data_IF_570081279007
#
_entry.id   IF_570081279007
#
_cell.length_a   1.000
_cell.length_b   1.000
_cell.length_c   1.000
_cell.angle_alpha   90.00
_cell.angle_beta   90.00
_cell.angle_gamma   90.00
#
_symmetry.space_group_name_H-M   'P 1'
#
loop_
_entity.id
_entity.type
_entity.pdbx_description
1 polymer ?
#
# COMPACT_ATOMS: atom_id res chain seq x y z
N UNK A 1 21.56 13.97 -13.17
CA UNK A 1 20.62 13.16 -12.30
C UNK A 1 20.39 12.01 -12.66
N UNK A 2 20.78 10.58 -11.89
CA UNK A 2 20.32 9.54 -13.20
C UNK A 2 18.86 9.59 -13.00
N UNK A 3 18.33 8.68 -14.35
CA UNK A 3 16.94 8.84 -14.57
C UNK A 3 16.09 7.67 -13.27
N UNK A 4 15.03 7.80 -13.28
CA UNK A 4 14.23 7.67 -11.77
C UNK A 4 14.32 6.05 -11.94
N UNK A 5 14.23 5.47 -10.85
CA UNK A 5 14.53 3.95 -10.95
C UNK A 5 12.67 3.52 -10.77
N UNK A 6 12.83 2.29 -11.72
CA UNK A 6 11.46 1.80 -11.17
C UNK A 6 11.12 1.53 -9.90
N UNK A 7 9.75 1.57 -9.22
CA UNK A 7 9.26 1.33 -7.85
C UNK A 7 9.51 -0.27 -8.18
N UNK A 8 9.99 -0.95 -7.08
CA UNK A 8 10.10 -2.35 -7.40
C UNK A 8 8.88 -2.75 -6.50
N UNK A 9 8.45 -3.80 -7.44
CA UNK A 9 6.93 -4.60 -6.34
C UNK A 9 7.57 -5.97 -5.69
N UNK A 10 6.92 -5.97 -4.27
CA UNK A 10 6.74 -7.11 -3.47
C UNK A 10 6.29 -8.36 -4.29
N UNK A 11 6.95 -9.05 -4.43
CA UNK A 11 6.38 -10.52 -4.97
C UNK A 11 7.05 -11.48 -4.38
N UNK A 12 6.79 -12.52 -3.36
CA UNK A 12 7.67 -13.52 -2.98
C UNK A 12 6.12 -14.37 -2.61
N UNK A 13 6.89 -15.86 -2.16
CA UNK A 13 5.86 -17.03 -2.13
C UNK A 13 6.11 -16.84 -0.21
N UNK A 14 5.01 -17.48 0.24
CA UNK A 14 5.17 -18.27 2.08
C UNK A 14 6.72 -18.20 2.03
N UNK A 15 7.25 -18.75 1.88
CA UNK A 15 8.92 -19.16 1.91
C UNK A 15 10.09 -17.93 1.48
N UNK A 16 9.63 -17.21 0.72
CA UNK A 16 10.73 -16.57 -0.13
C UNK A 16 10.32 -14.91 -0.03
N UNK A 17 10.63 -13.57 0.61
CA UNK A 17 10.34 -12.65 0.27
C UNK A 17 11.38 -12.51 -0.79
N UNK A 18 10.59 -11.42 -2.10
CA UNK A 18 11.43 -11.17 -3.39
C UNK A 18 10.90 -9.86 -3.87
N UNK A 19 11.40 -9.22 -4.74
CA UNK A 19 11.29 -8.09 -5.28
C UNK A 19 11.26 -8.02 -6.54
N UNK A 20 10.54 -7.42 -7.33
CA UNK A 20 10.53 -7.74 -8.83
C UNK A 20 10.14 -6.39 -9.42
N UNK A 21 11.07 -6.17 -10.10
CA UNK A 21 11.59 -4.52 -10.94
C UNK A 21 10.88 -4.82 -12.31
N UNK A 22 9.85 -4.62 -12.94
CA UNK A 22 9.01 -4.09 -13.86
C UNK A 22 9.48 -3.20 -14.90
N UNK A 23 9.68 -3.90 -16.45
CA UNK A 23 10.12 -2.43 -17.37
C UNK A 23 8.61 -1.75 -17.21
N UNK A 24 8.65 -0.57 -16.45
CA UNK A 24 7.83 0.43 -16.32
C UNK A 24 7.60 1.15 -17.78
N UNK A 25 6.23 0.10 -17.83
CA UNK A 25 5.54 1.32 -19.25
C UNK A 25 5.28 2.64 -19.11
N UNK A 26 4.88 3.05 -17.89
CA UNK A 26 4.47 3.97 -17.06
C UNK A 26 4.93 4.05 -15.53
N UNK A 27 5.09 5.61 -15.54
CA UNK A 27 5.46 5.43 -13.95
C UNK A 27 4.92 7.16 -13.83
N UNK A 28 3.89 6.38 -12.64
CA UNK A 28 3.27 8.08 -11.66
C UNK A 28 3.77 7.88 -10.49
N UNK A 29 3.66 8.92 -9.64
CA UNK A 29 3.91 9.29 -7.69
C UNK A 29 2.73 9.44 -7.58
N UNK A 30 1.77 9.44 -8.24
CA UNK A 30 0.47 9.24 -7.80
C UNK A 30 -0.48 8.41 -7.66
N UNK A 31 -0.86 7.99 -6.09
CA UNK A 31 -1.46 6.68 -6.09
C UNK A 31 -2.96 6.80 -6.98
N UNK A 32 -3.84 7.64 -6.74
CA UNK A 32 -4.90 7.64 -7.93
C UNK A 32 -4.88 7.84 -9.60
N UNK A 33 -3.88 8.14 -10.08
CA UNK A 33 -3.37 8.27 -11.22
C UNK A 33 -2.87 7.04 -11.42
N UNK A 34 -2.29 5.83 -10.69
CA UNK A 34 -2.01 4.59 -11.00
C UNK A 34 -3.20 3.69 -10.85
N UNK A 35 -4.32 4.17 -10.27
CA UNK A 35 -4.96 3.09 -10.43
C UNK A 35 -6.03 3.35 -11.38
N UNK A 36 -6.61 4.80 -11.98
CA UNK A 36 -7.21 5.19 -13.29
C UNK A 36 -6.20 4.58 -14.33
N UNK A 37 -4.85 4.20 -14.24
CA UNK A 37 -4.36 3.95 -15.63
C UNK A 37 -4.37 2.50 -15.79
N UNK A 38 -4.94 1.88 -14.26
CA UNK A 38 -4.88 0.56 -14.34
C UNK A 38 -6.39 0.12 -15.08
N UNK A 39 -7.49 1.16 -14.63
CA UNK A 39 -8.67 0.86 -15.00
C UNK A 39 -9.39 1.10 -16.40
N UNK A 40 -8.03 2.12 -17.14
CA UNK A 40 -8.41 2.49 -18.64
C UNK A 40 -7.33 1.28 -19.11
N UNK A 41 -7.08 0.26 -18.99
CA UNK A 41 -6.26 -0.86 -19.42
C UNK A 41 -5.32 -0.55 -19.79
N UNK A 42 -4.56 0.08 -19.06
CA UNK A 42 -2.86 0.32 -19.59
C UNK A 42 -1.73 -0.45 -18.59
N UNK A 43 -2.40 -1.44 -18.16
CA UNK A 43 -1.49 -2.43 -17.16
C UNK A 43 -1.80 -2.66 -15.89
N UNK A 44 -0.96 -3.57 -15.07
CA UNK A 44 -0.83 -3.71 -14.06
C UNK A 44 -0.58 -2.88 -13.10
N UNK A 45 -1.13 -2.66 -12.11
CA UNK A 45 -0.54 -1.86 -10.77
C UNK A 45 -0.41 -2.40 -9.45
N UNK A 46 0.52 -2.37 -8.73
CA UNK A 46 0.10 -2.94 -6.88
C UNK A 46 0.20 -1.90 -6.57
N UNK A 47 -1.20 -1.99 -5.74
CA UNK A 47 -1.28 -0.67 -4.34
C UNK A 47 -2.06 -1.65 -3.56
N UNK A 48 -2.08 -0.63 -2.51
CA UNK A 48 -2.67 -1.57 -1.13
C UNK A 48 -4.48 -1.80 -1.50
N UNK A 49 -4.80 -2.78 -1.20
CA UNK A 49 -6.47 -2.99 -0.91
C UNK A 49 -7.26 -2.16 -0.68
N UNK A 50 -6.80 -1.45 0.26
CA UNK A 50 -8.12 -0.31 0.78
C UNK A 50 -8.11 0.66 -0.32
N UNK A 51 -7.29 0.90 -1.47
CA UNK A 51 -7.69 1.89 -2.49
C UNK A 51 -8.23 1.39 -3.22
N UNK A 52 -7.96 0.17 -3.30
CA UNK A 52 -8.86 -0.56 -4.66
C UNK A 52 -9.91 -1.40 -4.60
N UNK A 53 -10.12 -1.61 -3.43
CA UNK A 53 -11.63 -2.47 -2.91
C UNK A 53 -12.52 -2.10 -3.52
N UNK A 54 -13.24 -1.32 -3.90
CA UNK A 54 -14.49 -1.02 -4.42
C UNK A 54 -14.15 -1.32 -5.86
N UNK A 55 -13.25 -1.62 -6.40
CA UNK A 55 -13.07 -1.82 -8.38
C UNK A 55 -12.83 -3.27 -7.93
N UNK A 56 -12.02 -3.82 -7.42
CA UNK A 56 -12.33 -4.80 -7.23
C UNK A 56 -13.80 -5.87 -7.01
N UNK A 57 -14.28 -5.20 -6.17
CA UNK A 57 -15.60 -5.93 -6.13
C UNK A 57 -16.41 -5.91 -7.15
N UNK A 58 -16.43 -4.14 -7.57
CA UNK A 58 -17.46 -4.17 -8.81
C UNK A 58 -16.46 -4.90 -10.13
N UNK A 59 -16.03 -5.68 -10.00
CA UNK A 59 -15.13 -6.54 -11.44
C UNK A 59 -14.63 -5.20 -12.21
N UNK A 60 -14.25 -4.16 -12.06
CA UNK A 60 -13.51 -3.12 -12.77
C UNK A 60 -12.08 -3.45 -12.76
N UNK A 61 -11.41 -4.06 -11.65
CA UNK A 61 -10.16 -4.45 -11.57
C UNK A 61 -10.31 -6.10 -11.60
N UNK A 62 -8.98 -6.67 -11.66
CA UNK A 62 -8.83 -8.15 -11.01
C UNK A 62 -7.94 -8.47 -10.28
N UNK A 63 -7.74 -8.82 -9.30
CA UNK A 63 -6.33 -9.23 -8.64
C UNK A 63 -5.67 -10.39 -9.40
N UNK A 64 -4.31 -10.68 -9.20
CA UNK A 64 -3.63 -11.33 -10.13
C UNK A 64 -2.01 -11.49 -9.07
N UNK A 65 -1.90 -13.52 -9.14
CA UNK A 65 -0.74 -13.24 -8.63
C UNK A 65 -0.66 -13.20 -7.17
N UNK A 66 -2.27 -13.70 -6.38
CA UNK A 66 -2.59 -13.49 -5.09
C UNK A 66 -1.58 -14.41 -4.17
N UNK A 67 -1.50 -15.87 -4.40
CA UNK A 67 -0.04 -16.39 -4.04
C UNK A 67 1.07 -15.77 -3.97
N UNK A 68 1.53 -15.21 -4.49
CA UNK A 68 3.19 -14.31 -4.75
C UNK A 68 2.88 -12.68 -3.92
N UNK A 69 2.11 -12.66 -2.99
CA UNK A 69 1.94 -11.23 -2.82
C UNK A 69 2.00 -11.45 -0.77
N UNK A 70 2.74 -10.32 -0.73
CA UNK A 70 2.93 -10.69 0.74
C UNK A 70 1.58 -10.38 1.49
N UNK A 71 1.18 -10.63 2.61
CA UNK A 71 0.25 -10.99 3.32
C UNK A 71 0.25 -9.21 3.97
N UNK A 72 0.86 -8.54 4.40
CA UNK A 72 0.52 -7.44 5.50
C UNK A 72 1.68 -6.45 5.25
N UNK A 73 1.16 -5.12 5.09
CA UNK A 73 2.25 -4.20 4.96
C UNK A 73 1.60 -3.58 6.70
N UNK A 74 2.60 -3.01 7.72
CA UNK A 74 2.17 -2.21 9.00
C UNK A 74 2.54 -1.23 8.79
N UNK A 75 1.19 -0.66 9.04
CA UNK A 75 0.95 0.85 9.52
C UNK A 75 1.65 1.46 10.76
N UNK A 76 2.19 2.03 11.03
CA UNK A 76 3.22 2.43 12.00
C UNK A 76 2.77 4.09 12.55
N UNK A 77 2.37 4.59 13.45
CA UNK A 77 2.59 5.80 14.06
C UNK A 77 3.73 6.24 14.24
N UNK A 78 4.29 7.35 13.83
CA UNK A 78 5.49 7.86 14.02
C UNK A 78 5.74 9.36 14.95
N UNK A 79 6.40 9.32 15.99
CA UNK A 79 6.73 11.02 16.64
C UNK A 79 7.77 11.05 16.77
N UNK A 80 8.77 12.33 17.35
CA UNK A 80 9.90 12.68 17.53
C UNK A 80 10.11 11.85 19.03
N UNK A 81 11.18 11.00 19.38
CA UNK A 81 11.60 10.62 20.80
C UNK A 81 11.15 11.97 21.41
N UNK A 82 10.58 11.90 22.62
CA UNK A 82 10.66 13.25 23.57
C UNK A 82 10.43 12.84 25.24
N UNK A 83 10.27 13.67 26.08
CA UNK A 83 10.54 12.85 27.15
C UNK A 83 9.62 12.82 27.55
N UNK A 84 8.44 14.10 27.57
CA UNK A 84 6.71 13.79 28.33
C UNK A 84 5.97 14.06 26.43
N UNK A 85 5.18 13.38 26.31
CA UNK A 85 4.34 12.95 24.97
C UNK A 85 3.90 14.15 25.41
N UNK A 86 2.96 15.10 24.51
CA UNK A 86 2.10 16.40 24.67
C UNK A 86 0.59 15.41 24.80
N UNK A 87 -0.39 15.75 25.70
CA UNK A 87 -1.29 14.87 26.40
C UNK A 87 -2.30 14.73 24.74
N UNK A 88 -2.46 15.70 24.17
CA UNK A 88 -2.95 15.75 22.62
C UNK A 88 -2.56 14.49 21.58
N UNK A 89 -1.29 14.47 21.54
CA UNK A 89 -0.52 13.52 20.73
C UNK A 89 -1.04 11.79 20.66
N UNK A 90 -0.85 11.71 22.66
CA UNK A 90 -1.14 10.74 23.15
C UNK A 90 -2.89 10.03 23.07
N UNK A 91 -3.43 11.10 23.38
CA UNK A 91 -5.12 11.11 23.10
C UNK A 91 -5.08 10.48 21.34
N UNK A 92 -4.46 11.45 20.34
CA UNK A 92 -4.75 10.46 19.17
C UNK A 92 -4.53 8.88 18.64
N UNK A 93 -3.00 9.21 19.25
CA UNK A 93 -2.10 7.76 19.07
C UNK A 93 -2.95 6.81 19.46
N UNK A 94 -3.43 6.68 21.41
CA UNK A 94 -4.59 5.69 21.69
C UNK A 94 -5.36 5.69 20.72
N UNK A 95 -6.07 6.56 20.66
CA UNK A 95 -7.40 6.43 19.95
C UNK A 95 -7.78 5.44 18.52
N UNK A 96 -6.39 5.93 17.17
CA UNK A 96 -5.53 5.22 16.86
C UNK A 96 -5.80 4.02 16.61
N UNK A 97 -4.97 3.60 17.71
CA UNK A 97 -4.89 1.79 17.94
C UNK A 97 -6.17 1.17 18.66
N UNK A 98 -6.66 2.38 19.13
CA UNK A 98 -8.42 1.53 20.10
C UNK A 98 -9.06 1.55 18.42
N UNK A 99 -9.11 2.49 17.64
CA UNK A 99 -9.79 2.12 16.31
C UNK A 99 -9.26 1.12 15.41
N UNK A 100 -7.70 0.56 15.39
CA UNK A 100 -7.41 -0.90 14.41
C UNK A 100 -7.41 -1.51 15.33
N UNK A 101 -7.45 -1.66 16.77
CA UNK A 101 -7.96 -2.71 17.34
C UNK A 101 -8.98 -3.63 17.27
N UNK A 102 -10.06 -2.49 17.05
CA UNK A 102 -11.66 -3.02 16.70
C UNK A 102 -11.27 -2.96 14.86
N UNK A 103 -10.65 -3.35 13.90
CA UNK A 103 -10.68 -3.75 12.71
C UNK A 103 -10.99 -2.88 11.84
N UNK A 104 -11.15 -1.39 12.48
CA UNK A 104 -11.96 -0.18 11.18
C UNK A 104 -10.44 -0.10 10.38
N UNK A 105 -9.93 -0.55 10.27
CA UNK A 105 -8.79 0.05 8.66
C UNK A 105 -8.46 -1.30 7.85
N UNK A 106 -9.45 -2.49 8.14
CA UNK A 106 -9.34 -3.45 7.58
C UNK A 106 -10.61 -3.47 6.26
#
# INVERSE_FOLDING_TARGET
>A
PPPPQPVAWRVGSDDEEGTFIPNATYQLNDGDAVIEGALAGLGICQMPVSLVRRHLESGALQSVLDAHMQRHIDIHALWPPTRHLRPKVRYVVDELARLAAQGVFD
#
